data_IF_417528029171
#
_entry.id   IF_417528029171
#
_cell.length_a   1.000
_cell.length_b   1.000
_cell.length_c   1.000
_cell.angle_alpha   90.00
_cell.angle_beta   90.00
_cell.angle_gamma   90.00
#
_symmetry.space_group_name_H-M   'P 1'
#
loop_
_entity.id
_entity.type
_entity.pdbx_description
1 polymer ?
#
# COMPACT_ATOMS: atom_id res chain seq x y z
N UNK A 1 3.79 -78.46 8.48
CA UNK A 1 4.52 -79.03 8.62
C UNK A 1 5.77 -79.50 7.50
N UNK A 2 7.56 -79.41 7.73
CA UNK A 2 8.33 -79.68 7.18
C UNK A 2 8.42 -78.79 5.38
N UNK A 3 9.20 -77.52 5.00
CA UNK A 3 10.58 -77.63 5.41
C UNK A 3 11.11 -77.39 3.69
N UNK A 4 11.76 -76.64 3.17
CA UNK A 4 12.68 -76.10 2.26
C UNK A 4 13.30 -77.09 1.04
N UNK A 5 13.67 -77.02 -0.01
CA UNK A 5 15.25 -76.22 -0.26
C UNK A 5 14.83 -75.70 -1.79
N UNK A 6 15.01 -74.64 -2.05
CA UNK A 6 15.30 -73.62 -3.02
C UNK A 6 16.42 -73.19 -2.85
N UNK A 7 17.78 -73.66 -4.16
CA UNK A 7 19.38 -73.11 -4.52
C UNK A 7 18.47 -72.16 -4.98
N UNK A 8 19.43 -70.63 -5.15
CA UNK A 8 20.08 -70.09 -6.06
C UNK A 8 21.31 -69.36 -5.74
N UNK A 9 22.14 -69.44 -6.10
CA UNK A 9 23.46 -68.53 -6.71
C UNK A 9 23.93 -67.34 -5.85
N UNK A 10 24.98 -67.11 -4.50
CA UNK A 10 25.56 -65.75 -4.43
C UNK A 10 26.55 -65.64 -5.29
N UNK A 11 25.89 -64.42 -6.13
CA UNK A 11 27.00 -63.77 -6.76
C UNK A 11 27.64 -62.81 -5.71
N UNK A 12 28.94 -62.98 -5.70
CA UNK A 12 29.75 -61.88 -4.95
C UNK A 12 29.76 -60.32 -6.12
N UNK A 13 29.23 -59.46 -5.55
CA UNK A 13 29.48 -57.77 -6.29
C UNK A 13 30.05 -57.10 -5.16
N UNK A 14 31.01 -57.01 -5.40
CA UNK A 14 32.29 -56.04 -4.85
C UNK A 14 31.22 -54.55 -4.33
N UNK A 15 31.60 -54.07 -2.97
CA UNK A 15 31.27 -52.50 -2.61
C UNK A 15 31.48 -51.71 -3.36
N UNK A 16 31.03 -51.04 -4.81
CA UNK A 16 31.00 -49.71 -5.53
C UNK A 16 31.30 -48.30 -4.20
N UNK A 17 32.77 -48.41 -4.13
CA UNK A 17 32.53 -47.25 -3.27
C UNK A 17 32.89 -46.10 -4.38
N UNK A 18 31.63 -45.15 -4.19
CA UNK A 18 31.62 -43.82 -5.24
C UNK A 18 31.25 -42.79 -3.88
N UNK A 19 32.67 -42.38 -3.26
CA UNK A 19 32.34 -41.64 -2.49
C UNK A 19 32.55 -40.35 -3.68
N UNK A 20 31.08 -39.94 -4.02
CA UNK A 20 30.51 -38.98 -4.67
C UNK A 20 30.91 -37.75 -3.86
N UNK A 21 32.21 -37.04 -3.42
CA UNK A 21 32.04 -36.10 -2.77
C UNK A 21 31.04 -34.78 -3.52
N UNK A 22 29.49 -34.63 -3.32
CA UNK A 22 28.85 -33.59 -3.91
C UNK A 22 29.38 -32.38 -3.15
N UNK A 23 30.74 -31.83 -3.89
CA UNK A 23 31.00 -30.43 -3.93
C UNK A 23 29.65 -29.69 -4.41
N UNK A 24 28.64 -29.68 -3.35
CA UNK A 24 27.66 -28.84 -3.26
C UNK A 24 28.39 -27.77 -2.96
N UNK A 25 28.92 -26.79 -3.48
CA UNK A 25 29.08 -25.30 -2.98
C UNK A 25 27.43 -25.26 -2.83
N UNK A 26 27.29 -24.53 -2.08
CA UNK A 26 25.81 -24.09 -1.47
C UNK A 26 25.58 -22.65 -2.52
N UNK A 27 24.69 -22.72 -2.91
CA UNK A 27 24.59 -21.40 -3.80
C UNK A 27 23.66 -20.46 -2.74
N UNK A 28 24.28 -19.41 -2.94
CA UNK A 28 23.92 -18.20 -2.59
C UNK A 28 22.53 -18.39 -2.03
N UNK A 29 21.93 -18.15 -0.53
CA UNK A 29 20.67 -17.94 -0.87
C UNK A 29 20.02 -16.86 -1.45
N UNK A 30 19.32 -17.11 -2.50
CA UNK A 30 18.92 -15.67 -3.77
C UNK A 30 17.26 -16.22 -3.00
N UNK A 31 16.56 -14.70 -3.12
CA UNK A 31 15.18 -14.71 -2.60
C UNK A 31 15.15 -15.25 -4.39
N UNK A 32 15.46 -14.82 -5.80
CA UNK A 32 14.83 -15.23 -6.69
C UNK A 32 15.23 -16.16 -7.48
N UNK A 33 15.43 -17.24 -6.59
CA UNK A 33 16.33 -18.21 -7.18
C UNK A 33 14.51 -19.15 -7.67
N UNK A 34 14.54 -19.59 -8.75
CA UNK A 34 13.73 -19.84 -9.62
C UNK A 34 12.65 -19.19 -9.99
N UNK A 35 12.97 -18.09 -10.31
CA UNK A 35 12.28 -16.47 -11.00
C UNK A 35 12.83 -16.53 -11.90
N UNK A 36 13.77 -17.55 -12.58
CA UNK A 36 14.92 -17.03 -13.76
C UNK A 36 14.04 -16.42 -15.12
N UNK A 37 13.00 -17.16 -15.45
CA UNK A 37 11.99 -16.58 -16.50
C UNK A 37 10.88 -15.52 -16.16
N UNK A 38 10.74 -15.29 -15.01
CA UNK A 38 10.23 -13.81 -14.77
C UNK A 38 10.42 -13.26 -14.11
N UNK A 39 11.56 -12.43 -14.55
CA UNK A 39 12.36 -11.65 -13.89
C UNK A 39 11.33 -9.69 -13.95
N UNK A 40 10.61 -9.95 -15.34
CA UNK A 40 9.93 -8.64 -15.53
C UNK A 40 9.29 -7.60 -13.87
N UNK A 41 8.27 -8.53 -13.42
CA UNK A 41 7.93 -8.62 -11.83
C UNK A 41 8.39 -7.81 -11.26
N UNK A 42 9.39 -8.63 -10.72
CA UNK A 42 10.66 -8.31 -9.73
C UNK A 42 11.16 -6.61 -9.84
N UNK A 43 11.69 -6.99 -11.45
CA UNK A 43 12.44 -5.82 -11.74
C UNK A 43 11.13 -4.36 -12.33
N UNK A 44 9.53 -4.76 -12.05
CA UNK A 44 8.97 -3.36 -12.04
C UNK A 44 8.58 -2.98 -10.65
N UNK A 45 8.40 -4.14 -9.58
CA UNK A 45 8.65 -3.50 -8.05
C UNK A 45 9.82 -3.11 -7.81
N UNK A 46 10.63 -3.10 -8.00
CA UNK A 46 12.19 -2.45 -7.54
C UNK A 46 12.06 -1.33 -8.20
N UNK A 47 11.67 -1.26 -9.34
CA UNK A 47 11.74 0.48 -9.40
C UNK A 47 10.38 1.27 -8.98
N UNK A 48 9.39 0.92 -8.50
CA UNK A 48 8.91 1.49 -7.26
C UNK A 48 9.12 1.77 -6.22
N UNK A 49 9.77 0.96 -5.77
CA UNK A 49 10.44 0.24 -4.24
C UNK A 49 11.80 1.79 -4.64
N UNK A 50 12.81 1.99 -5.34
CA UNK A 50 13.30 3.37 -5.80
C UNK A 50 12.48 4.27 -5.77
N UNK A 51 11.34 4.98 -6.63
CA UNK A 51 11.03 5.88 -6.34
C UNK A 51 10.20 6.20 -5.05
N UNK A 52 9.75 5.16 -4.46
CA UNK A 52 9.68 5.36 -2.29
C UNK A 52 10.78 5.70 -1.60
N UNK A 53 11.91 5.43 -2.47
CA UNK A 53 13.22 5.85 -1.32
C UNK A 53 13.55 7.44 -1.96
N UNK A 54 13.23 7.84 -2.94
CA UNK A 54 13.46 9.13 -3.39
C UNK A 54 12.94 9.93 -2.98
N UNK A 55 11.59 9.45 -3.70
CA UNK A 55 10.66 11.10 -3.01
C UNK A 55 9.87 9.99 -1.92
N UNK A 56 9.44 8.96 -1.86
CA UNK A 56 8.69 8.93 -0.62
C UNK A 56 8.38 8.89 0.64
N UNK A 57 10.45 8.66 1.03
CA UNK A 57 10.79 8.87 2.11
C UNK A 57 10.61 10.55 2.29
N UNK A 58 11.19 11.56 1.76
CA UNK A 58 11.41 13.10 1.79
C UNK A 58 10.05 13.61 1.61
N UNK A 59 9.12 13.43 0.85
CA UNK A 59 7.62 13.19 1.25
C UNK A 59 6.69 13.39 2.39
N UNK A 60 6.98 11.79 3.17
CA UNK A 60 6.26 11.08 4.05
C UNK A 60 6.94 12.45 5.49
N UNK A 61 8.08 12.46 5.24
CA UNK A 61 8.73 13.14 6.16
C UNK A 61 8.38 14.74 6.54
N UNK A 62 8.23 14.93 5.00
CA UNK A 62 7.69 16.78 5.12
C UNK A 62 6.27 16.60 5.47
N UNK A 63 5.58 15.70 5.19
CA UNK A 63 4.03 15.72 5.45
C UNK A 63 4.35 15.75 7.17
N UNK A 64 5.31 14.73 8.28
CA UNK A 64 4.89 14.58 9.50
C UNK A 64 5.57 16.33 10.05
N UNK A 65 6.44 16.74 9.45
CA UNK A 65 6.76 17.83 9.52
C UNK A 65 5.55 18.84 9.75
N UNK A 66 4.75 19.71 8.78
CA UNK A 66 3.78 19.97 8.50
C UNK A 66 3.09 19.52 9.86
N UNK A 67 2.82 18.60 9.88
CA UNK A 67 1.30 18.00 10.91
C UNK A 67 1.87 18.40 12.42
N UNK A 68 3.33 18.06 12.88
CA UNK A 68 3.98 19.15 13.98
C UNK A 68 3.87 20.44 13.73
N UNK A 69 4.19 21.06 12.58
CA UNK A 69 4.01 23.15 12.88
C UNK A 69 2.84 23.07 13.05
N UNK A 70 2.15 22.60 12.36
CA UNK A 70 0.39 22.68 12.25
C UNK A 70 -0.61 22.49 13.55
N UNK A 71 0.16 21.60 14.62
CA UNK A 71 -0.59 21.33 15.55
C UNK A 71 -1.48 22.36 16.73
N UNK A 72 -1.10 23.64 16.34
CA UNK A 72 -2.43 24.22 17.03
C UNK A 72 -3.78 24.41 15.81
N UNK A 73 -3.62 23.62 15.05
CA UNK A 73 -5.08 24.25 14.44
C UNK A 73 -5.44 22.20 13.46
N UNK A 74 -5.57 21.41 14.03
CA UNK A 74 -5.41 20.36 13.45
C UNK A 74 -6.67 20.23 12.84
N UNK A 75 -6.67 19.65 11.56
CA UNK A 75 -7.51 19.18 10.85
C UNK A 75 -8.47 17.87 10.97
N UNK A 76 -9.85 17.09 11.17
CA UNK A 76 -9.89 16.25 10.69
C UNK A 76 -9.23 14.54 10.11
N UNK A 77 -8.96 14.15 11.10
CA UNK A 77 -8.02 13.37 10.43
C UNK A 77 -6.35 13.01 10.35
N UNK A 78 -6.00 14.32 10.93
CA UNK A 78 -4.06 14.47 10.90
C UNK A 78 -3.90 13.51 11.72
N UNK A 79 -4.64 12.97 12.78
CA UNK A 79 -3.23 12.00 13.36
C UNK A 79 -3.40 10.84 12.90
N UNK A 80 -4.64 9.91 11.97
CA UNK A 80 -4.64 8.89 11.02
C UNK A 80 -3.16 8.97 9.99
N UNK A 81 -3.60 10.52 9.50
CA UNK A 81 -2.49 11.01 8.38
C UNK A 81 -1.36 10.82 8.78
N UNK A 82 -1.08 11.36 9.75
CA UNK A 82 0.92 11.43 10.59
C UNK A 82 1.04 10.10 11.11
N UNK A 83 0.47 8.98 11.83
CA UNK A 83 0.64 7.29 11.67
C UNK A 83 0.84 7.30 10.26
N UNK A 84 -0.03 7.17 9.14
CA UNK A 84 0.42 7.02 7.66
C UNK A 84 1.80 6.97 7.21
N UNK A 85 1.71 8.34 7.36
CA UNK A 85 3.14 8.72 6.73
C UNK A 85 4.40 8.45 7.69
N UNK A 86 4.30 8.69 8.68
CA UNK A 86 5.33 7.40 9.95
C UNK A 86 5.63 6.35 9.44
N UNK A 87 4.49 5.50 8.87
CA UNK A 87 4.58 3.80 8.72
C UNK A 87 5.11 3.63 6.97
N UNK A 88 4.82 4.53 6.13
CA UNK A 88 5.49 4.89 4.91
C UNK A 88 6.39 5.37 4.80
N UNK A 89 6.97 6.49 5.99
CA UNK A 89 8.51 6.93 5.26
C UNK A 89 9.72 5.63 6.49
N UNK A 90 8.58 4.54 7.55
CA UNK A 90 9.42 3.10 7.97
C UNK A 90 9.79 2.68 6.83
N UNK A 91 8.83 2.23 5.54
CA UNK A 91 8.67 1.12 5.04
C UNK A 91 9.42 1.62 3.84
N UNK A 92 9.25 3.32 3.29
CA UNK A 92 10.23 3.29 2.51
C UNK A 92 11.73 3.45 2.70
N UNK A 93 12.29 3.28 3.71
CA UNK A 93 13.69 3.49 3.88
C UNK A 93 14.01 1.92 4.21
N UNK A 94 13.27 0.88 4.14
CA UNK A 94 14.06 -0.70 4.15
C UNK A 94 14.47 -0.84 2.45
N UNK A 95 14.33 -0.41 1.50
CA UNK A 95 14.93 -1.12 0.27
C UNK A 95 16.23 -0.79 0.15
N UNK A 96 16.75 0.13 0.38
CA UNK A 96 18.62 0.34 0.51
C UNK A 96 18.76 -1.31 1.48
N UNK A 97 18.05 -1.35 2.61
CA UNK A 97 18.86 -2.42 3.70
C UNK A 97 18.53 -3.33 2.88
N UNK A 98 17.01 -3.82 2.14
CA UNK A 98 16.84 -5.01 0.98
C UNK A 98 18.39 -5.21 0.24
N UNK A 99 18.69 -4.54 -0.26
CA UNK A 99 19.71 -4.51 -1.43
C UNK A 99 21.19 -4.90 -0.60
N UNK A 100 21.67 -3.89 0.30
CA UNK A 100 22.63 -4.38 1.34
C UNK A 100 22.60 -5.79 1.73
N UNK A 101 21.24 -6.42 1.78
CA UNK A 101 21.31 -7.84 2.58
C UNK A 101 21.52 -8.93 0.80
N UNK A 102 20.91 -8.20 -0.18
CA UNK A 102 21.15 -9.28 -1.44
C UNK A 102 22.40 -9.28 -1.88
N UNK A 103 22.83 -8.32 -2.06
CA UNK A 103 24.30 -8.28 -2.38
C UNK A 103 25.38 -8.82 -1.54
N UNK A 104 25.24 -7.76 -0.01
CA UNK A 104 26.54 -8.20 0.73
C UNK A 104 26.36 -9.17 2.11
N UNK A 105 25.57 -8.84 2.92
CA UNK A 105 25.50 -9.46 3.71
C UNK A 105 24.81 -10.93 3.55
N UNK A 106 23.94 -11.39 3.12
CA UNK A 106 22.82 -12.30 2.82
C UNK A 106 22.74 -13.19 4.31
N UNK A 107 22.53 -12.01 5.34
CA UNK A 107 22.02 -12.55 6.25
C UNK A 107 20.57 -12.84 6.75
N UNK A 108 20.25 -13.98 7.31
CA UNK A 108 18.85 -14.31 7.50
C UNK A 108 18.22 -13.52 8.52
N UNK A 109 19.00 -12.93 9.73
CA UNK A 109 18.17 -11.83 9.98
C UNK A 109 17.52 -10.90 10.07
N UNK A 110 18.82 -10.23 9.00
CA UNK A 110 18.32 -8.74 8.26
C UNK A 110 17.05 -9.32 7.20
N UNK A 111 16.75 -10.81 6.59
CA UNK A 111 15.85 -10.77 6.18
C UNK A 111 14.65 -10.82 6.72
N UNK A 112 14.31 -11.34 7.99
CA UNK A 112 13.24 -11.22 8.62
C UNK A 112 13.08 -9.92 8.99
N UNK A 113 13.54 -8.99 9.30
CA UNK A 113 13.57 -7.61 9.61
C UNK A 113 12.72 -6.91 8.28
N UNK A 114 13.47 -7.30 7.16
CA UNK A 114 12.73 -6.85 5.73
C UNK A 114 11.25 -7.80 5.66
N UNK A 115 11.31 -8.76 5.34
CA UNK A 115 9.48 -9.55 5.81
C UNK A 115 8.93 -9.27 7.06
N UNK A 116 9.04 -8.66 8.15
CA UNK A 116 8.16 -7.85 9.07
C UNK A 116 8.03 -6.66 9.14
N UNK A 117 8.99 -5.66 7.61
CA UNK A 117 8.80 -4.34 7.37
C UNK A 117 7.80 -4.50 6.11
N UNK A 118 7.39 -5.41 5.13
CA UNK A 118 6.46 -6.12 4.30
C UNK A 118 5.00 -6.30 4.92
N UNK A 119 5.06 -7.40 6.04
CA UNK A 119 3.57 -7.25 7.09
C UNK A 119 3.11 -5.93 7.23
N UNK A 120 4.18 -5.02 7.76
CA UNK A 120 3.74 -3.44 8.26
C UNK A 120 2.91 -2.77 7.14
N UNK A 121 3.65 -2.99 6.26
CA UNK A 121 3.08 -2.23 5.12
C UNK A 121 1.83 -2.66 4.73
N UNK A 122 1.73 -4.08 4.40
CA UNK A 122 0.35 -4.59 4.05
C UNK A 122 -0.62 -4.63 4.91
N UNK A 123 -0.52 -4.42 5.99
CA UNK A 123 -1.49 -4.10 7.09
C UNK A 123 -2.03 -2.48 7.50
N UNK A 124 -0.65 -1.78 7.62
CA UNK A 124 -0.83 -0.32 8.06
C UNK A 124 -1.50 0.22 7.17
N UNK A 125 -1.09 0.15 5.66
CA UNK A 125 -1.73 1.56 4.74
C UNK A 125 -3.09 1.00 4.82
N UNK A 126 -3.58 0.36 3.97
CA UNK A 126 -5.37 -0.17 4.13
C UNK A 126 -5.53 0.57 5.44
N UNK A 127 -5.87 -0.14 6.55
CA UNK A 127 -6.35 0.24 7.76
C UNK A 127 -6.39 1.58 8.14
N UNK A 128 -4.98 2.54 7.98
CA UNK A 128 -5.18 3.82 8.58
C UNK A 128 -6.16 4.50 7.38
N UNK A 129 -5.74 4.18 5.51
CA UNK A 129 -6.60 4.60 4.96
C UNK A 129 -8.19 4.66 5.48
N UNK A 130 -8.86 3.61 5.83
CA UNK A 130 -10.16 3.06 5.80
C UNK A 130 -10.63 4.05 7.37
N UNK A 131 -9.80 4.15 8.05
CA UNK A 131 -9.49 5.03 9.24
C UNK A 131 -9.80 6.15 9.28
N UNK A 132 -9.58 7.09 7.94
CA UNK A 132 -8.99 8.41 7.12
C UNK A 132 -10.90 8.24 6.18
N UNK A 133 -10.83 7.68 5.70
CA UNK A 133 -12.42 7.58 5.28
C UNK A 133 -13.11 7.45 5.89
N UNK A 134 -13.67 6.73 6.77
CA UNK A 134 -14.22 6.68 7.91
C UNK A 134 -14.62 8.30 8.81
N UNK A 135 -13.55 8.92 8.90
CA UNK A 135 -14.07 10.07 10.06
C UNK A 135 -14.19 10.98 8.85
N UNK A 136 -13.94 11.05 7.72
CA UNK A 136 -14.20 11.91 6.47
C UNK A 136 -15.50 11.86 6.24
N UNK A 137 -15.86 10.33 6.15
CA UNK A 137 -17.67 9.76 5.77
C UNK A 137 -18.52 10.45 7.18
N UNK A 138 -18.22 10.25 8.21
CA UNK A 138 -18.92 10.76 9.67
C UNK A 138 -19.29 12.20 9.85
N UNK A 139 -17.72 12.99 9.49
CA UNK A 139 -17.91 14.46 9.12
C UNK A 139 -19.06 14.99 8.25
N UNK A 140 -19.26 13.93 7.01
CA UNK A 140 -19.67 14.25 5.78
C UNK A 140 -21.49 14.37 5.69
N UNK A 141 -21.80 12.99 6.57
CA UNK A 141 -22.68 12.43 6.24
C UNK A 141 -23.38 12.61 8.02
N UNK A 142 -23.16 12.57 9.17
CA UNK A 142 -22.97 13.17 10.19
C UNK A 142 -23.19 14.15 10.90
N UNK A 143 -22.73 15.65 10.33
CA UNK A 143 -22.01 16.41 10.55
C UNK A 143 -22.40 16.77 12.22
N UNK A 144 -23.51 16.77 12.57
CA UNK A 144 -24.03 16.72 13.76
C UNK A 144 -23.61 16.14 14.66
N UNK A 145 -23.32 15.00 14.61
CA UNK A 145 -22.67 13.95 15.86
C UNK A 145 -21.33 13.73 16.19
N UNK A 146 -20.62 14.39 14.71
CA UNK A 146 -19.20 14.75 14.30
C UNK A 146 -18.57 15.83 15.64
N UNK A 147 -19.43 16.72 15.58
CA UNK A 147 -19.04 18.10 16.21
C UNK A 147 -19.78 18.14 17.43
N UNK A 148 -19.92 16.24 18.16
CA UNK A 148 -20.57 15.78 19.70
C UNK A 148 -19.58 15.04 19.89
N UNK A 149 -18.85 14.03 19.19
CA UNK A 149 -17.97 13.60 19.96
C UNK A 149 -16.58 13.96 20.20
N UNK A 150 -16.13 13.56 21.30
CA UNK A 150 -14.94 13.69 21.67
C UNK A 150 -13.88 13.29 20.95
N UNK A 151 -13.32 14.08 19.94
CA UNK A 151 -12.85 13.33 18.25
C UNK A 151 -11.35 12.45 18.70
N UNK A 152 -10.41 13.10 19.84
CA UNK A 152 -9.33 12.83 19.93
C UNK A 152 -8.83 11.25 20.36
N UNK A 153 -10.02 11.13 21.60
CA UNK A 153 -9.82 9.87 22.35
C UNK A 153 -10.44 8.49 21.14
N UNK A 154 -11.32 8.85 20.58
CA UNK A 154 -11.60 8.13 19.47
C UNK A 154 -10.41 7.68 18.22
N UNK A 155 -9.58 8.92 17.95
CA UNK A 155 -8.77 8.62 17.16
C UNK A 155 -7.42 8.13 17.47
N UNK A 156 -7.24 7.81 18.88
CA UNK A 156 -6.13 7.36 19.52
C UNK A 156 -6.41 6.00 19.55
N UNK A 157 -7.42 5.56 20.12
CA UNK A 157 -7.73 4.22 20.45
C UNK A 157 -7.65 3.48 19.27
N UNK A 158 -8.26 4.04 18.07
CA UNK A 158 -8.39 3.41 16.78
C UNK A 158 -6.99 3.40 16.09
N UNK A 159 -6.19 4.19 16.46
CA UNK A 159 -4.66 4.65 15.86
C UNK A 159 -4.14 3.34 16.57
N UNK A 160 -3.85 2.68 17.87
CA UNK A 160 -3.47 2.18 18.59
C UNK A 160 -4.00 0.48 18.45
N UNK A 161 -4.82 0.57 18.50
CA UNK A 161 -6.09 -0.67 17.51
C UNK A 161 -5.05 -1.26 15.67
N UNK A 162 -4.71 -0.57 15.25
CA UNK A 162 -4.24 -0.19 13.65
C UNK A 162 -2.67 -0.57 13.90
N UNK A 163 -2.39 -0.46 15.03
CA UNK A 163 -0.77 -0.49 15.14
C UNK A 163 -0.96 -1.67 15.95
N UNK A 164 -1.29 -2.49 16.56
CA UNK A 164 -1.97 -3.74 17.46
C UNK A 164 -2.14 -4.61 16.60
N UNK A 165 -3.16 -4.24 15.26
CA UNK A 165 -3.34 -5.20 14.71
C UNK A 165 -1.70 -5.52 13.40
N UNK A 166 -1.16 -4.32 12.90
CA UNK A 166 0.09 -4.68 12.07
C UNK A 166 1.05 -5.03 12.83
N UNK A 167 1.26 -4.98 13.83
CA UNK A 167 2.36 -5.90 14.98
C UNK A 167 2.18 -7.14 14.55
N UNK A 168 0.72 -7.49 14.83
CA UNK A 168 0.85 -8.93 15.14
C UNK A 168 0.53 -9.81 13.86
N UNK A 169 -0.19 -8.66 13.28
CA UNK A 169 0.09 -9.37 11.69
C UNK A 169 1.57 -9.67 11.07
N UNK A 170 2.70 -8.58 11.19
CA UNK A 170 4.03 -8.45 10.71
C UNK A 170 4.66 -9.46 11.51
N UNK A 171 4.34 -9.95 13.14
CA UNK A 171 5.10 -10.46 13.36
C UNK A 171 4.47 -12.38 12.75
N UNK A 172 3.39 -12.75 12.56
CA UNK A 172 2.82 -13.60 12.42
C UNK A 172 3.32 -14.26 10.98
N UNK A 173 4.09 -12.65 9.96
CA UNK A 173 4.15 -13.22 8.98
C UNK A 173 5.30 -13.27 8.62
N UNK A 174 6.50 -13.09 9.89
CA UNK A 174 7.72 -13.28 9.98
C UNK A 174 8.18 -14.56 10.30
N UNK A 175 7.31 -14.85 11.46
CA UNK A 175 7.60 -16.51 11.96
C UNK A 175 6.84 -17.53 11.05
N UNK A 176 5.71 -17.13 9.98
CA UNK A 176 5.80 -18.24 9.17
C UNK A 176 4.80 -19.35 9.59
N UNK A 177 4.42 -20.48 8.58
CA UNK A 177 4.13 -22.00 8.96
C UNK A 177 2.63 -21.53 9.33
N UNK A 178 1.72 -20.74 9.68
CA UNK A 178 0.66 -20.23 9.38
C UNK A 178 -0.33 -20.86 8.11
N UNK A 179 -1.09 -22.04 8.77
CA UNK A 179 -2.16 -22.09 7.66
C UNK A 179 -3.16 -21.28 6.95
N UNK A 180 -3.47 -21.31 5.91
CA UNK A 180 -4.26 -20.05 4.84
C UNK A 180 -3.57 -18.60 5.52
N UNK A 181 -2.25 -18.30 5.25
CA UNK A 181 -1.92 -16.86 6.17
C UNK A 181 -2.39 -15.79 5.22
N UNK A 182 -2.18 -16.40 3.75
CA UNK A 182 -2.47 -15.68 2.42
C UNK A 182 -4.05 -15.13 2.72
N UNK A 183 -4.55 -15.93 3.16
CA UNK A 183 -6.27 -15.81 2.81
C UNK A 183 -6.71 -14.57 3.81
N UNK A 184 -5.94 -14.43 5.02
CA UNK A 184 -5.87 -13.29 6.07
C UNK A 184 -5.54 -12.28 5.60
N UNK A 185 -4.48 -12.25 4.73
CA UNK A 185 -4.13 -10.68 4.18
C UNK A 185 -5.11 -10.56 2.96
N UNK A 186 -5.56 -11.50 1.86
CA UNK A 186 -6.63 -11.63 1.12
C UNK A 186 -7.76 -11.01 1.89
N UNK A 187 -8.23 -11.52 2.56
CA UNK A 187 -9.65 -11.13 3.37
C UNK A 187 -9.60 -9.89 4.18
N UNK A 188 -8.33 -9.18 4.89
CA UNK A 188 -8.01 -7.87 5.17
C UNK A 188 -8.42 -7.06 3.88
N UNK A 189 -7.24 -6.98 2.94
CA UNK A 189 -7.06 -6.17 1.96
C UNK A 189 -8.59 -6.32 1.27
N UNK A 190 -8.99 -7.31 0.99
CA UNK A 190 -10.98 -7.05 0.32
C UNK A 190 -11.92 -6.22 0.73
N UNK A 191 -11.72 -6.52 2.56
CA UNK A 191 -12.42 -5.87 3.10
C UNK A 191 -11.87 -4.25 3.50
N UNK A 192 -10.95 -4.02 3.49
CA UNK A 192 -10.56 -2.25 3.66
C UNK A 192 -10.70 -1.94 2.03
N UNK A 193 -10.54 -2.28 0.96
CA UNK A 193 -10.72 -1.80 -0.57
C UNK A 193 -12.31 -1.78 -0.16
N UNK A 194 -13.23 -2.83 -0.09
CA UNK A 194 -14.63 -2.69 -0.28
C UNK A 194 -14.96 -1.53 0.96
N UNK A 195 -14.49 -1.42 2.19
CA UNK A 195 -14.59 -0.09 3.05
C UNK A 195 -14.56 1.00 2.14
N UNK A 196 -12.88 1.53 1.63
CA UNK A 196 -12.88 2.51 1.06
C UNK A 196 -13.49 2.84 0.09
N UNK A 197 -13.85 2.14 -0.72
CA UNK A 197 -15.02 2.44 -2.11
C UNK A 197 -16.13 2.84 -1.42
N UNK A 198 -16.65 1.73 -0.87
CA UNK A 198 -18.31 2.49 -0.29
C UNK A 198 -18.37 3.46 0.53
N UNK A 199 -17.32 3.80 1.47
CA UNK A 199 -16.75 5.16 2.14
C UNK A 199 -16.80 6.58 1.22
N UNK A 200 -16.02 6.19 0.38
CA UNK A 200 -15.80 7.60 -0.80
C UNK A 200 -17.28 7.80 -1.86
N UNK A 201 -17.52 6.58 -2.31
CA UNK A 201 -19.08 6.63 -3.26
C UNK A 201 -20.07 7.65 -2.55
N UNK A 202 -20.07 7.13 -1.06
CA UNK A 202 -20.98 7.56 -0.31
C UNK A 202 -20.77 9.26 -0.20
N UNK A 203 -19.74 9.40 0.47
CA UNK A 203 -19.21 11.22 0.57
C UNK A 203 -19.47 11.49 -0.82
N UNK A 204 -19.12 11.43 -1.99
CA UNK A 204 -19.64 11.44 -3.38
C UNK A 204 -20.92 11.98 -3.96
N UNK A 205 -21.97 10.76 -3.29
CA UNK A 205 -22.99 10.96 -3.42
C UNK A 205 -23.56 12.02 -2.89
N UNK A 206 -23.30 12.04 -1.39
CA UNK A 206 -23.96 12.86 -0.76
C UNK A 206 -23.44 14.41 -0.82
N UNK A 207 -22.41 14.86 -1.15
CA UNK A 207 -22.09 16.10 -1.79
C UNK A 207 -23.03 16.25 -3.17
N UNK A 208 -23.31 15.61 -3.51
CA UNK A 208 -24.37 15.43 -5.04
C UNK A 208 -25.31 15.81 -4.88
N UNK A 209 -26.02 15.04 -4.01
CA UNK A 209 -27.60 14.98 -3.44
C UNK A 209 -27.60 16.83 -2.72
N UNK A 210 -26.74 17.16 -1.88
CA UNK A 210 -26.36 18.62 -1.26
C UNK A 210 -26.44 19.60 -2.38
N UNK A 211 -26.00 18.91 -3.65
CA UNK A 211 -25.83 20.02 -4.71
C UNK A 211 -27.36 20.15 -5.15
N UNK A 212 -27.93 19.35 -5.62
CA UNK A 212 -29.52 19.54 -6.32
C UNK A 212 -30.58 20.02 -5.24
N UNK A 213 -30.60 19.48 -3.62
CA UNK A 213 -31.80 19.88 -3.04
C UNK A 213 -31.57 21.51 -2.61
N UNK A 214 -30.30 22.24 -3.11
CA UNK A 214 -30.35 23.59 -3.18
C UNK A 214 -30.81 24.34 -4.31
N UNK A 215 -31.54 23.95 -5.37
CA UNK A 215 -32.05 24.30 -6.12
C UNK A 215 -31.24 24.86 -7.31
N UNK A 216 -29.57 24.62 -6.88
CA UNK A 216 -29.10 25.39 -8.40
C UNK A 216 -27.83 24.47 -8.70
N UNK A 217 -28.25 23.79 -10.41
CA UNK A 217 -27.31 22.97 -11.13
C UNK A 217 -26.03 23.28 -10.81
N UNK A 218 -25.18 24.41 -10.26
CA UNK A 218 -23.84 24.38 -10.45
C UNK A 218 -23.70 24.23 -8.82
N UNK A 219 -22.46 23.26 -8.25
CA UNK A 219 -22.05 22.61 -7.12
C UNK A 219 -21.33 24.19 -6.73
N UNK A 220 -21.73 25.21 -5.38
CA UNK A 220 -21.02 25.84 -4.98
C UNK A 220 -19.47 25.29 -5.25
N UNK A 221 -18.67 26.18 -4.95
CA UNK A 221 -16.51 26.14 -5.62
C UNK A 221 -16.07 25.33 -4.19
N UNK A 222 -16.56 25.75 -3.27
CA UNK A 222 -16.15 24.34 -2.34
C UNK A 222 -16.19 23.23 -2.24
N UNK A 223 -17.57 23.06 -2.72
CA UNK A 223 -18.46 21.31 -2.85
C UNK A 223 -17.95 21.01 -4.47
N UNK A 224 -17.90 21.70 -4.97
CA UNK A 224 -16.74 21.07 -6.50
C UNK A 224 -15.53 20.76 -5.79
N UNK A 225 -14.38 21.41 -5.37
CA UNK A 225 -13.56 21.46 -5.00
C UNK A 225 -13.36 20.36 -4.31
N UNK A 226 -14.35 20.10 -3.23
CA UNK A 226 -14.35 18.09 -2.36
C UNK A 226 -14.72 17.27 -2.63
N UNK A 227 -15.46 17.50 -3.74
CA UNK A 227 -15.84 16.72 -4.59
C UNK A 227 -15.21 15.53 -5.82
N UNK A 228 -14.13 16.67 -6.39
CA UNK A 228 -13.11 16.71 -7.10
C UNK A 228 -12.35 15.99 -6.28
N UNK A 229 -11.62 16.41 -4.85
CA UNK A 229 -10.74 15.58 -3.95
C UNK A 229 -11.02 14.49 -3.47
N UNK A 230 -12.35 14.55 -3.32
CA UNK A 230 -12.69 12.51 -2.94
C UNK A 230 -12.49 12.14 -4.15
N UNK A 231 -12.81 12.52 -5.05
CA UNK A 231 -12.80 11.67 -6.75
C UNK A 231 -11.50 10.68 -7.00
N UNK A 232 -10.87 12.46 -6.88
CA UNK A 232 -9.21 11.52 -7.22
C UNK A 232 -8.88 10.60 -6.24
N UNK A 233 -9.01 10.67 -4.77
CA UNK A 233 -9.00 9.28 -3.61
C UNK A 233 -9.57 8.41 -4.10
N UNK A 234 -10.67 8.67 -5.07
CA UNK A 234 -11.10 7.01 -4.96
C UNK A 234 -10.22 6.06 -6.26
N UNK A 235 -9.73 7.35 -7.12
CA UNK A 235 -9.20 6.79 -8.46
C UNK A 235 -7.84 6.31 -7.72
N UNK A 236 -6.71 7.01 -6.87
CA UNK A 236 -6.15 6.27 -6.40
C UNK A 236 -6.20 5.03 -5.70
N UNK A 237 -7.29 4.95 -4.68
CA UNK A 237 -7.34 3.51 -4.35
C UNK A 237 -8.04 2.63 -5.17
N UNK A 238 -8.23 2.77 -6.40
CA UNK A 238 -8.65 2.10 -7.62
C UNK A 238 -7.52 1.58 -7.68
N UNK A 239 -6.61 2.29 -8.41
CA UNK A 239 -5.00 2.51 -9.17
C UNK A 239 -4.37 1.72 -8.23
N UNK A 240 -4.40 1.83 -6.82
CA UNK A 240 -3.43 1.05 -6.04
C UNK A 240 -3.68 -0.42 -5.49
N UNK A 241 -4.66 -0.64 -5.41
CA UNK A 241 -5.24 -1.58 -4.78
C UNK A 241 -6.14 -2.39 -5.48
N UNK A 242 -6.71 -2.09 -6.34
CA UNK A 242 -7.51 -2.78 -7.24
C UNK A 242 -6.81 -3.94 -7.88
N UNK A 243 -5.70 -4.09 -8.00
CA UNK A 243 -4.80 -5.20 -8.84
C UNK A 243 -4.62 -6.30 -8.24
N UNK A 244 -4.04 -6.03 -6.57
CA UNK A 244 -4.10 -6.60 -5.80
C UNK A 244 -5.53 -7.52 -5.38
N UNK A 245 -6.48 -6.73 -4.96
CA UNK A 245 -7.49 -7.39 -4.83
C UNK A 245 -8.28 -8.45 -5.86
N UNK A 246 -7.98 -8.18 -7.03
CA UNK A 246 -8.50 -8.86 -8.25
C UNK A 246 -7.44 -9.55 -8.68
N UNK A 247 -6.33 -9.87 -8.30
CA UNK A 247 -5.54 -11.33 -8.29
C UNK A 247 -5.51 -12.21 -7.62
N UNK A 248 -5.03 -11.25 -6.15
CA UNK A 248 -4.41 -12.45 -4.91
C UNK A 248 -5.59 -13.26 -4.61
N UNK A 249 -7.34 -13.31 -4.52
CA UNK A 249 -7.81 -14.12 -4.50
C UNK A 249 -7.93 -15.00 -5.36
N UNK A 250 -7.28 -15.25 -6.41
CA UNK A 250 -7.64 -16.65 -7.47
C UNK A 250 -6.01 -17.27 -7.86
N UNK A 251 -4.93 -17.11 -6.24
CA UNK A 251 -3.89 -17.68 -6.15
C UNK A 251 -3.83 -18.92 -6.80
N UNK A 252 -4.53 -19.80 -6.47
CA UNK A 252 -4.68 -20.83 -6.42
C UNK A 252 -5.50 -21.40 -8.10
N UNK A 253 -5.40 -20.58 -8.89
CA UNK A 253 -5.83 -20.51 -10.31
C UNK A 253 -4.38 -20.47 -11.06
N UNK A 254 -2.96 -19.97 -10.72
CA UNK A 254 -1.96 -19.56 -11.02
C UNK A 254 -1.18 -20.33 -10.77
N UNK A 255 0.09 -21.37 -11.24
CA UNK A 255 1.50 -22.26 -11.04
C UNK A 255 1.62 -21.11 -10.25
N UNK A 256 1.76 -21.78 -8.70
CA UNK A 256 2.57 -21.20 -7.91
C UNK A 256 4.10 -20.07 -8.47
N UNK A 257 4.62 -20.82 -9.19
CA UNK A 257 5.94 -19.81 -9.78
C UNK A 257 5.34 -18.48 -10.36
N UNK A 258 4.56 -18.57 -11.41
CA UNK A 258 3.80 -17.49 -11.89
C UNK A 258 3.64 -16.32 -10.50
N UNK A 259 2.38 -16.94 -9.43
CA UNK A 259 1.65 -16.17 -8.87
C UNK A 259 3.24 -15.43 -7.91
N UNK A 260 4.54 -16.39 -7.51
CA UNK A 260 5.06 -16.05 -6.75
C UNK A 260 6.62 -14.69 -6.95
N UNK A 261 6.55 -15.08 -8.36
CA UNK A 261 7.52 -14.41 -8.92
C UNK A 261 6.88 -13.33 -10.05
N UNK A 262 5.87 -13.21 -10.22
CA UNK A 262 5.09 -12.31 -10.95
C UNK A 262 4.13 -11.76 -10.79
N UNK A 263 3.25 -12.20 -10.48
CA UNK A 263 1.46 -11.52 -9.71
C UNK A 263 1.72 -10.54 -8.63
N UNK A 264 2.70 -11.79 -7.62
CA UNK A 264 2.82 -11.02 -6.49
C UNK A 264 3.82 -9.73 -6.36
N UNK A 265 5.08 -9.82 -7.39
CA UNK A 265 5.67 -8.83 -6.90
C UNK A 265 5.02 -7.56 -7.99
N UNK A 266 4.58 -7.63 -8.87
CA UNK A 266 3.61 -6.47 -9.48
C UNK A 266 2.26 -6.35 -8.53
N UNK A 267 1.92 -6.87 -7.96
CA UNK A 267 0.14 -6.72 -6.94
C UNK A 267 0.91 -5.33 -5.89
N UNK A 268 2.21 -5.90 -5.00
CA UNK A 268 3.22 -5.32 -4.32
C UNK A 268 3.51 -3.92 -4.40
N UNK A 269 4.49 -3.54 -5.53
CA UNK A 269 4.52 -2.64 -6.75
C UNK A 269 3.28 -1.42 -6.63
N UNK A 270 1.99 -1.80 -7.50
CA UNK A 270 0.88 -0.95 -7.10
C UNK A 270 0.54 -0.19 -5.83
N UNK A 271 0.63 -1.77 -4.86
CA UNK A 271 0.19 -1.08 -3.22
C UNK A 271 1.12 -0.28 -2.49
N UNK A 272 2.52 -0.51 -3.14
CA UNK A 272 3.74 0.17 -2.32
C UNK A 272 3.56 1.11 -2.91
N UNK A 273 3.84 2.05 -3.94
CA UNK A 273 3.65 3.17 -4.70
C UNK A 273 2.99 4.55 -4.03
N UNK A 274 1.62 3.60 -3.50
CA UNK A 274 0.74 4.18 -2.58
C UNK A 274 1.53 5.31 -1.58
N UNK A 275 2.45 4.70 -0.75
CA UNK A 275 2.93 5.54 0.02
C UNK A 275 4.05 6.59 -0.76
N UNK A 276 4.05 6.98 -2.08
CA UNK A 276 4.36 7.78 -2.60
C UNK A 276 3.57 9.17 -3.10
N UNK A 277 2.65 8.26 -3.61
CA UNK A 277 1.26 9.35 -4.26
C UNK A 277 0.68 9.98 -3.25
N UNK A 278 0.41 9.37 -2.07
CA UNK A 278 -0.67 10.09 -0.90
C UNK A 278 0.04 10.91 -0.69
N UNK A 279 1.28 11.31 0.14
CA UNK A 279 1.85 12.72 0.81
C UNK A 279 2.10 13.16 -0.32
N UNK A 280 2.28 12.92 -1.62
CA UNK A 280 2.25 14.24 -2.88
C UNK A 280 1.22 14.75 -3.06
N UNK A 281 0.04 14.03 -2.73
CA UNK A 281 -1.34 14.41 -3.05
C UNK A 281 -1.65 15.23 -1.91
N UNK A 282 -1.33 15.11 -0.60
CA UNK A 282 -1.84 15.75 0.70
C UNK A 282 -0.62 17.20 0.43
N UNK A 283 0.28 16.78 -0.05
CA UNK A 283 1.33 17.94 -0.38
C UNK A 283 0.76 19.08 -1.23
N UNK A 284 0.59 18.94 -2.63
CA UNK A 284 -0.02 19.62 -3.35
C UNK A 284 -1.28 19.92 -3.23
N UNK A 285 -1.92 19.58 -2.23
CA UNK A 285 -3.25 20.63 -2.05
C UNK A 285 -2.82 21.51 -0.97
N UNK A 286 -2.09 21.53 -0.67
CA UNK A 286 -1.28 22.69 0.47
C UNK A 286 -0.81 23.61 -0.26
N UNK A 287 -0.41 23.42 -1.50
CA UNK A 287 0.36 24.31 -2.25
C UNK A 287 1.90 24.12 -1.67
N UNK A 288 2.24 22.85 -1.51
CA UNK A 288 3.93 22.85 -0.65
C UNK A 288 4.44 21.71 -1.49
N UNK A 289 4.84 21.85 -2.51
CA UNK A 289 5.58 20.78 -3.27
C UNK A 289 7.36 20.66 -3.09
N UNK A 290 7.90 19.88 -2.77
CA UNK A 290 9.29 20.00 -2.41
C UNK A 290 10.23 20.01 -3.52
N UNK A 291 9.89 19.04 -4.42
CA UNK A 291 10.88 18.32 -5.63
C UNK A 291 10.55 18.32 -7.42
N UNK A 292 9.17 19.25 -7.30
CA UNK A 292 9.07 19.38 -8.59
C UNK A 292 9.85 20.73 -9.34
N UNK A 293 10.17 20.91 -10.42
CA UNK A 293 9.91 22.24 -11.00
C UNK A 293 8.51 23.25 -11.55
N UNK A 294 8.55 24.32 -10.90
CA UNK A 294 7.16 24.63 -11.23
C UNK A 294 6.55 24.37 -12.57
N UNK A 295 7.24 24.36 -13.86
CA UNK A 295 6.67 23.48 -15.08
C UNK A 295 5.97 22.13 -15.06
N UNK A 296 6.58 21.43 -14.51
CA UNK A 296 6.10 20.10 -14.42
C UNK A 296 5.26 20.11 -12.61
N UNK A 297 5.27 20.60 -11.68
CA UNK A 297 4.70 20.87 -10.93
C UNK A 297 3.19 21.51 -11.59
N UNK A 298 2.76 22.11 -11.97
CA UNK A 298 1.76 23.28 -13.14
C UNK A 298 1.42 21.81 -13.68
N UNK A 299 1.94 21.05 -14.30
CA UNK A 299 1.21 20.40 -15.66
C UNK A 299 0.08 19.14 -14.48
N UNK A 300 0.94 18.19 -13.18
CA UNK A 300 0.54 17.35 -12.30
C UNK A 300 -0.33 17.88 -11.57
N UNK A 301 -0.19 19.49 -10.94
CA UNK A 301 -1.52 20.23 -10.22
C UNK A 301 -2.63 20.49 -11.50
N UNK A 302 -2.35 20.85 -12.72
CA UNK A 302 -3.47 21.53 -13.50
C UNK A 302 -3.95 20.15 -14.07
N UNK A 303 -3.87 18.95 -14.02
CA UNK A 303 -4.65 17.99 -14.08
C UNK A 303 -5.81 17.95 -12.74
N UNK A 304 -5.41 18.50 -11.86
CA UNK A 304 -6.46 18.78 -10.77
C UNK A 304 -6.92 20.08 -10.56
N UNK A 305 -6.20 21.26 -11.53
CA UNK A 305 -6.83 22.93 -11.37
C UNK A 305 -7.37 23.45 -12.64
N UNK A 306 -6.97 22.56 -14.20
CA UNK A 306 -7.40 23.09 -15.25
C UNK A 306 -8.66 23.42 -15.38
N UNK A 307 -9.61 23.48 -14.71
CA UNK A 307 -11.29 23.34 -15.09
C UNK A 307 -11.76 24.74 -13.96
N UNK A 308 -10.47 25.82 -13.63
CA UNK A 308 -11.14 27.13 -12.54
C UNK A 308 -11.29 27.97 -13.96
N UNK A 309 -10.40 28.04 -14.37
CA UNK A 309 -10.49 29.58 -15.45
C UNK A 309 -11.08 29.81 -16.89
N UNK A 310 -12.48 29.39 -16.79
CA UNK A 310 -13.10 30.63 -18.32
C UNK A 310 -14.11 31.73 -17.53
N UNK A 311 -13.25 32.66 -17.48
CA UNK A 311 -13.34 33.76 -17.27
C UNK A 311 -14.68 34.48 -18.24
N UNK A 312 -15.77 35.13 -17.20
CA UNK A 312 -16.99 35.51 -18.13
C UNK A 312 -16.50 36.61 -19.26
N UNK A 313 -17.32 36.74 -19.95
CA UNK A 313 -16.99 37.88 -21.23
C UNK A 313 -17.99 38.73 -20.34
N UNK A 314 -16.75 40.09 -20.54
CA UNK A 314 -17.28 41.23 -19.80
C UNK A 314 -18.12 42.55 -20.50
N UNK A 315 -19.55 42.78 -20.07
CA UNK A 315 -20.72 43.52 -20.35
C UNK A 315 -20.40 44.60 -20.63
N UNK A 316 -20.32 45.03 -21.81
CA UNK A 316 -20.27 46.11 -22.32
C UNK A 316 -21.35 47.35 -21.85
N UNK A 317 -21.32 48.25 -21.73
CA UNK A 317 -22.17 49.48 -20.85
C UNK A 317 -23.04 50.01 -22.00
N UNK A 318 -24.15 50.60 -21.54
CA UNK A 318 -25.11 51.17 -23.22
C UNK A 318 -24.50 52.75 -22.77
N UNK A 319 -24.39 53.04 -24.16
CA UNK A 319 -24.56 54.18 -24.87
C UNK A 319 -25.99 55.28 -24.65
#
# INVERSE_FOLDING_TARGET
MERNVSSTTVQTLLPLNTTAGTNATAEPFSVFDGCDHQVEGILFDLTFQSINVIVGVPANLLVIAILIRNRKEPTTSDIFLGCLAFMDAYFSAMPPITFLNLYYWQSKEVWLAIKFSYGVKDTSGPLFLSCICLDRFVAVIFPVRFGQFKPIIYRLSLSLLVFCLTLAYSAAKTVGGLPNFEKVFTGEMLAAFTWMVLCNVSILWALKKSSRAGGKDEMHPMKKKAFKTVLSILCIIVFNYLPSVALFPFEDVYSPDVFRCYVQPVGFAFLNISSTIQPLIYLCHLDKVPFFSDTCLKKCCICVNAKNNKTPAAQIPPA
#
